data_IF_733011866286
#
_entry.id   IF_733011866286
#
_cell.length_a   1.000
_cell.length_b   1.000
_cell.length_c   1.000
_cell.angle_alpha   90.00
_cell.angle_beta   90.00
_cell.angle_gamma   90.00
#
_symmetry.space_group_name_H-M   'P 1'
#
loop_
_entity.id
_entity.type
_entity.pdbx_description
1 polymer ?
#
# COMPACT_ATOMS: atom_id res chain seq x y z
N UNK A 1 16.52 -22.81 1.53
CA UNK A 1 15.23 -21.93 0.97
C UNK A 1 14.79 -20.02 1.50
N UNK A 2 14.39 -19.84 1.13
CA UNK A 2 14.80 -18.21 0.42
C UNK A 2 14.97 -17.53 2.25
N UNK A 3 15.78 -16.11 2.23
CA UNK A 3 14.83 -15.49 3.33
C UNK A 3 14.42 -14.00 2.50
N UNK A 4 13.23 -14.23 3.18
CA UNK A 4 12.09 -13.27 3.12
C UNK A 4 12.45 -12.43 4.56
N UNK A 5 12.61 -11.52 4.57
CA UNK A 5 12.90 -10.77 5.14
C UNK A 5 11.65 -10.40 5.92
N UNK A 6 11.43 -10.73 7.12
CA UNK A 6 10.29 -10.94 7.59
C UNK A 6 9.19 -9.52 7.93
N UNK A 7 10.59 -8.66 7.66
CA UNK A 7 9.48 -7.17 7.86
C UNK A 7 10.26 -6.66 6.35
N UNK A 8 8.98 -5.34 6.20
CA UNK A 8 9.00 -4.50 4.70
C UNK A 8 8.05 -3.62 4.74
N UNK A 9 9.11 -2.53 4.31
CA UNK A 9 8.09 -1.05 4.51
C UNK A 9 8.50 -0.46 3.23
N UNK A 10 7.31 0.35 2.44
CA UNK A 10 7.09 1.52 1.30
C UNK A 10 7.17 2.75 2.08
N UNK A 11 7.91 3.11 1.07
CA UNK A 11 7.37 5.27 1.12
C UNK A 11 6.68 5.94 -0.30
N UNK A 12 6.00 5.91 -0.55
CA UNK A 12 5.53 6.53 -1.84
C UNK A 12 5.11 7.82 -1.92
N UNK A 13 5.66 8.85 -2.84
CA UNK A 13 5.03 9.91 -2.71
C UNK A 13 4.70 10.13 -4.43
N UNK A 14 3.46 10.72 -4.41
CA UNK A 14 2.32 11.25 -5.92
C UNK A 14 2.29 12.72 -5.77
N UNK A 15 2.37 13.28 -7.09
CA UNK A 15 2.34 14.43 -7.05
C UNK A 15 1.97 15.13 -8.44
N UNK A 16 0.67 15.79 -8.37
CA UNK A 16 -0.09 16.13 -9.86
C UNK A 16 -0.08 17.15 -9.99
N UNK A 17 0.29 18.02 -11.42
CA UNK A 17 0.58 19.48 -11.79
C UNK A 17 -0.45 19.44 -12.56
N UNK A 18 -1.85 20.63 -12.52
CA UNK A 18 -2.57 20.57 -13.00
C UNK A 18 -2.42 21.61 -14.26
N UNK A 19 -2.26 21.89 -15.69
CA UNK A 19 -2.57 22.60 -16.94
C UNK A 19 -3.73 23.60 -16.26
N UNK A 20 -4.78 23.27 -16.21
CA UNK A 20 -6.08 24.35 -15.77
C UNK A 20 -6.69 23.89 -14.31
N UNK A 21 -6.82 24.82 -13.91
CA UNK A 21 -7.28 24.94 -11.79
C UNK A 21 -8.45 24.15 -11.97
N UNK A 22 -8.30 22.73 -11.03
CA UNK A 22 -9.48 21.81 -10.64
C UNK A 22 -9.77 22.08 -9.34
N UNK A 23 -10.97 22.69 -8.95
CA UNK A 23 -11.51 23.37 -7.71
C UNK A 23 -10.87 24.05 -6.94
N UNK A 24 -10.25 25.30 -7.97
CA UNK A 24 -9.16 26.31 -8.01
C UNK A 24 -8.03 26.07 -6.91
N UNK A 25 -7.89 24.44 -7.33
CA UNK A 25 -6.15 24.07 -6.71
C UNK A 25 -5.18 23.49 -8.21
N UNK A 26 -4.39 23.65 -8.25
CA UNK A 26 -3.36 23.90 -9.54
C UNK A 26 -2.40 22.64 -9.14
N UNK A 27 -2.58 21.59 -7.74
CA UNK A 27 -1.94 20.28 -7.79
C UNK A 27 -2.06 19.60 -6.74
N UNK A 28 -2.30 18.46 -7.23
CA UNK A 28 -2.30 17.63 -5.93
C UNK A 28 -1.40 16.58 -5.44
N UNK A 29 -0.77 16.21 -4.27
CA UNK A 29 -0.09 15.59 -3.64
C UNK A 29 -0.39 14.30 -2.60
N UNK A 30 0.17 13.14 -2.68
CA UNK A 30 -0.12 12.46 -1.88
C UNK A 30 1.24 11.40 -1.10
N UNK A 31 1.30 11.25 0.18
CA UNK A 31 2.79 10.59 0.56
C UNK A 31 1.82 9.30 1.29
N UNK A 32 2.10 8.09 0.93
CA UNK A 32 1.70 7.25 1.51
C UNK A 32 2.84 6.29 1.89
N UNK A 33 2.66 5.72 3.19
CA UNK A 33 3.90 4.89 3.99
C UNK A 33 3.13 3.95 4.89
N UNK A 34 3.96 2.71 3.73
CA UNK A 34 3.40 1.23 4.73
C UNK A 34 4.27 0.33 5.13
N UNK A 35 4.23 -0.15 6.04
CA UNK A 35 4.74 -1.20 6.70
C UNK A 35 4.54 -2.30 7.03
N UNK A 36 5.06 -3.80 7.21
CA UNK A 36 4.70 -4.90 7.25
C UNK A 36 5.44 -5.70 7.88
N UNK A 37 4.43 -6.76 8.28
CA UNK A 37 5.40 -7.62 8.62
C UNK A 37 4.60 -9.35 8.41
N UNK A 38 5.10 -10.22 7.45
CA UNK A 38 5.39 -11.85 7.28
C UNK A 38 5.70 -12.82 8.56
N UNK A 39 4.45 -12.84 9.52
CA UNK A 39 4.41 -13.99 10.62
C UNK A 39 5.24 -15.23 10.27
N UNK A 40 4.19 -15.85 8.68
CA UNK A 40 4.73 -17.04 8.04
C UNK A 40 4.82 -16.50 6.39
N UNK A 41 5.46 -17.86 5.26
CA UNK A 41 5.43 -17.18 4.16
C UNK A 41 3.79 -17.15 3.68
N UNK A 42 2.66 -17.64 4.27
CA UNK A 42 1.83 -17.52 4.11
C UNK A 42 1.14 -16.76 4.64
N UNK A 43 1.23 -15.94 5.76
CA UNK A 43 0.48 -14.86 6.17
C UNK A 43 1.34 -13.71 7.03
N UNK A 44 0.67 -12.50 6.39
CA UNK A 44 1.41 -11.13 6.72
C UNK A 44 0.49 -10.16 7.26
N UNK A 45 0.52 -9.11 8.06
CA UNK A 45 -0.35 -8.05 8.56
C UNK A 45 0.88 -6.74 7.95
N UNK A 46 -0.37 -6.21 7.20
CA UNK A 46 0.53 -4.90 6.48
C UNK A 46 -0.49 -3.34 7.16
N UNK A 47 0.06 -2.51 7.38
CA UNK A 47 -0.50 -1.03 7.11
C UNK A 47 -0.24 -0.32 6.87
N UNK A 48 -0.93 0.43 5.69
CA UNK A 48 -0.79 1.79 5.26
C UNK A 48 -1.37 2.98 5.55
N UNK A 49 -0.51 3.97 5.82
CA UNK A 49 -0.88 5.63 6.03
C UNK A 49 -0.49 6.39 4.83
N UNK A 50 -1.96 7.01 4.99
CA UNK A 50 -1.98 7.92 3.22
C UNK A 50 -2.52 9.22 3.77
N UNK A 51 -1.01 10.27 3.56
CA UNK A 51 -1.48 11.80 3.44
C UNK A 51 -1.69 12.63 2.36
N UNK A 52 -2.54 13.05 1.99
CA UNK A 52 -2.37 13.88 0.56
C UNK A 52 -3.35 15.17 0.71
N UNK A 53 -3.96 16.09 -0.31
CA UNK A 53 -4.36 17.00 -0.53
C UNK A 53 -4.84 16.65 -2.26
N UNK A 54 -6.19 16.92 -2.12
CA UNK A 54 -6.59 17.08 -3.66
C UNK A 54 -7.51 17.38 -4.11
N UNK A 55 -7.63 18.29 -5.42
CA UNK A 55 -8.58 19.33 -5.21
C UNK A 55 -10.27 19.28 -5.06
N UNK A 56 -10.83 18.18 -4.98
CA UNK A 56 -11.95 17.81 -4.17
C UNK A 56 -11.92 17.59 -2.64
N UNK A 57 -10.73 17.49 -1.77
CA UNK A 57 -10.46 17.40 -0.42
C UNK A 57 -9.26 17.86 0.25
N UNK A 58 -9.49 19.16 0.72
CA UNK A 58 -8.44 19.80 1.00
C UNK A 58 -7.36 19.62 1.79
N UNK A 59 -7.52 18.44 2.73
CA UNK A 59 -6.40 17.73 3.58
C UNK A 59 -7.53 16.03 3.71
N UNK A 60 -6.42 15.34 3.25
CA UNK A 60 -7.64 13.79 3.50
C UNK A 60 -5.96 12.54 4.16
N UNK A 61 -6.59 12.05 5.50
CA UNK A 61 -5.84 11.17 5.98
C UNK A 61 -6.45 10.03 5.77
N UNK A 62 -6.26 8.60 5.52
CA UNK A 62 -6.31 7.55 5.10
C UNK A 62 -5.63 6.58 5.72
N UNK A 63 -6.19 5.57 6.71
CA UNK A 63 -5.65 4.50 6.85
C UNK A 63 -6.06 3.04 6.65
N UNK A 64 -4.91 2.05 6.34
CA UNK A 64 -5.25 0.65 5.76
C UNK A 64 -4.77 -0.03 6.93
N UNK A 65 -5.26 -1.08 7.64
CA UNK A 65 -5.02 -2.19 8.03
C UNK A 65 -5.41 -3.78 7.23
N UNK A 66 -4.25 -4.20 6.51
CA UNK A 66 -4.12 -5.52 5.97
C UNK A 66 -3.55 -6.35 5.83
N UNK A 67 -4.79 -7.62 6.54
CA UNK A 67 -4.16 -9.11 6.93
C UNK A 67 -4.64 -9.87 5.72
N UNK A 68 -3.81 -10.66 5.35
CA UNK A 68 -3.56 -11.61 3.97
C UNK A 68 -2.74 -12.87 4.53
N UNK A 69 -3.39 -13.11 3.90
CA UNK A 69 -3.80 -15.14 3.94
C UNK A 69 -3.45 -15.83 2.44
N UNK A 70 -2.57 -16.41 2.65
CA UNK A 70 -1.96 -17.00 1.32
C UNK A 70 -2.12 -18.73 1.09
N UNK A 71 -3.54 -19.12 0.56
CA UNK A 71 -3.62 -20.48 0.57
C UNK A 71 -3.30 -20.52 -0.95
N UNK A 72 -1.90 -21.72 -0.46
CA UNK A 72 -1.30 -22.67 -2.06
C UNK A 72 -2.34 -23.67 -2.07
N UNK A 73 -3.25 -24.25 -2.73
CA UNK A 73 -4.33 -25.17 -2.82
C UNK A 73 -3.12 -26.24 -3.65
N UNK A 74 -2.23 -26.93 -2.81
CA UNK A 74 -1.90 -28.02 -3.57
C UNK A 74 -2.78 -29.17 -4.09
N UNK A 75 -3.46 -29.04 -4.87
CA UNK A 75 -4.73 -30.27 -5.41
C UNK A 75 -3.65 -31.09 -5.54
N UNK A 76 -3.92 -32.62 -5.60
CA UNK A 76 -3.16 -33.99 -5.56
C UNK A 76 -2.74 -34.11 -7.12
N UNK A 77 -1.70 -33.51 -7.80
CA UNK A 77 -1.51 -33.49 -8.67
C UNK A 77 0.10 -32.91 -8.71
N UNK A 78 0.69 -32.49 -7.92
CA UNK A 78 2.13 -31.94 -8.11
C UNK A 78 2.78 -33.02 -8.00
N UNK A 79 3.16 -33.67 -9.31
CA UNK A 79 4.22 -34.92 -9.46
C UNK A 79 5.48 -34.85 -9.56
N UNK A 80 5.97 -35.29 -8.35
CA UNK A 80 7.27 -35.26 -8.06
C UNK A 80 8.22 -35.17 -9.36
#
# INVERSE_FOLDING_TARGET
MRDTKSYFAALDLLGDIFTDKIYNQSSAWETTASLGYHFTPVLALSGDLNYGRNPQFTEEIKALLRLTYNMTYTGIGGKK
#
